data_IF_219851646401
#
_entry.id   IF_219851646401
#
_cell.length_a   1.000
_cell.length_b   1.000
_cell.length_c   1.000
_cell.angle_alpha   90.00
_cell.angle_beta   90.00
_cell.angle_gamma   90.00
#
_symmetry.space_group_name_H-M   'P 1'
#
loop_
_entity.id
_entity.type
_entity.pdbx_description
1 polymer ?
#
# COMPACT_ATOMS: atom_id res chain seq x y z
N UNK A 1 -16.50 -1.22 -51.97
CA UNK A 1 -16.07 -0.39 -50.47
C UNK A 1 -15.19 -0.75 -50.23
N UNK A 2 -15.34 -2.51 -49.54
CA UNK A 2 -13.85 -3.00 -48.71
C UNK A 2 -12.59 -2.72 -49.21
N UNK A 3 -12.36 -2.43 -50.72
CA UNK A 3 -10.87 -2.12 -51.23
C UNK A 3 -10.79 -0.65 -51.09
N UNK A 4 -11.72 0.24 -50.93
CA UNK A 4 -12.01 1.95 -50.98
C UNK A 4 -11.40 2.22 -49.00
N UNK A 5 -11.80 1.21 -48.52
CA UNK A 5 -11.13 1.68 -46.77
C UNK A 5 -10.47 0.98 -46.17
N UNK A 6 -10.17 -0.31 -47.06
CA UNK A 6 -8.59 -0.87 -46.95
C UNK A 6 -7.57 0.33 -46.75
N UNK A 7 -7.79 1.08 -48.57
CA UNK A 7 -6.40 2.30 -48.58
C UNK A 7 -6.91 3.50 -47.89
N UNK A 8 -7.49 3.71 -47.35
CA UNK A 8 -7.71 4.82 -46.67
C UNK A 8 -7.43 4.53 -45.45
N UNK A 9 -7.80 3.61 -44.77
CA UNK A 9 -7.04 3.16 -43.68
C UNK A 9 -5.35 3.03 -43.74
N UNK A 10 -5.27 1.90 -44.67
CA UNK A 10 -3.54 2.51 -44.79
C UNK A 10 -2.70 3.37 -45.02
N UNK A 11 -3.50 4.69 -46.00
CA UNK A 11 -3.13 5.84 -45.62
C UNK A 11 -2.75 7.12 -44.67
N UNK A 12 -3.63 6.54 -43.77
CA UNK A 12 -4.07 6.60 -42.55
C UNK A 12 -3.00 6.04 -41.34
N UNK A 13 -2.90 5.17 -41.31
CA UNK A 13 -1.49 4.36 -40.87
C UNK A 13 -0.49 4.73 -41.15
N UNK A 14 0.11 5.39 -42.46
CA UNK A 14 1.25 5.68 -43.30
C UNK A 14 1.59 7.22 -42.29
N UNK A 15 0.58 7.89 -42.66
CA UNK A 15 0.66 9.45 -42.15
C UNK A 15 0.76 9.49 -40.23
N UNK A 16 0.15 8.58 -39.90
CA UNK A 16 0.22 8.17 -38.08
C UNK A 16 2.13 7.50 -37.72
N UNK A 17 2.23 6.79 -39.13
CA UNK A 17 3.66 6.50 -39.02
C UNK A 17 4.90 7.41 -39.62
N UNK A 18 4.32 8.42 -39.92
CA UNK A 18 5.33 9.47 -40.36
C UNK A 18 5.72 10.74 -39.57
N UNK A 19 4.59 10.79 -38.61
CA UNK A 19 4.71 11.81 -37.33
C UNK A 19 4.98 11.03 -36.46
N UNK A 20 5.33 9.91 -36.22
CA UNK A 20 5.98 9.38 -35.53
C UNK A 20 7.63 9.80 -35.70
N UNK A 21 8.10 10.03 -37.03
CA UNK A 21 9.24 9.42 -37.62
C UNK A 21 10.10 11.06 -37.44
N UNK A 22 9.40 12.18 -37.25
CA UNK A 22 9.82 13.38 -37.23
C UNK A 22 10.74 14.14 -35.67
N UNK A 23 10.90 13.22 -35.29
CA UNK A 23 10.97 13.15 -33.76
C UNK A 23 12.69 12.27 -33.22
N UNK A 24 13.17 11.88 -34.09
CA UNK A 24 14.63 11.70 -34.11
C UNK A 24 15.60 12.12 -34.11
N UNK A 25 15.91 13.11 -33.10
CA UNK A 25 17.64 13.46 -33.17
C UNK A 25 17.90 13.28 -31.17
N UNK A 26 18.67 12.17 -31.53
CA UNK A 26 20.01 11.97 -30.84
C UNK A 26 20.16 11.61 -29.18
N UNK A 27 20.53 10.27 -29.49
CA UNK A 27 20.94 10.07 -27.88
C UNK A 27 21.99 10.73 -26.81
N UNK A 28 21.74 9.61 -25.58
CA UNK A 28 22.95 9.94 -24.60
C UNK A 28 22.59 11.62 -23.35
N UNK A 29 21.31 11.35 -22.47
CA UNK A 29 22.18 11.71 -20.96
C UNK A 29 21.16 11.14 -20.53
N UNK A 30 21.78 10.35 -18.77
CA UNK A 30 20.81 9.75 -17.91
C UNK A 30 19.94 10.86 -16.89
N UNK A 31 19.21 11.45 -17.64
CA UNK A 31 17.85 11.87 -16.84
C UNK A 31 17.45 12.69 -17.96
N UNK A 32 16.26 11.40 -18.32
CA UNK A 32 15.40 11.87 -19.17
C UNK A 32 14.29 12.90 -19.04
N UNK A 33 15.17 14.45 -19.18
CA UNK A 33 14.13 15.72 -19.28
C UNK A 33 13.38 15.81 -20.40
N UNK A 34 12.40 15.52 -20.26
CA UNK A 34 11.12 16.02 -21.20
C UNK A 34 11.38 17.43 -21.97
N UNK A 35 10.75 17.20 -23.49
CA UNK A 35 11.04 18.82 -23.83
C UNK A 35 9.58 19.40 -23.29
N UNK A 36 9.82 20.62 -23.73
CA UNK A 36 8.60 21.04 -23.27
C UNK A 36 7.60 21.28 -24.23
N UNK A 37 7.45 20.60 -25.46
CA UNK A 37 6.35 20.53 -26.43
C UNK A 37 6.36 18.70 -26.25
N UNK A 38 7.33 17.93 -25.41
CA UNK A 38 6.86 16.40 -25.14
C UNK A 38 5.32 16.97 -23.94
N UNK A 39 6.43 17.48 -23.08
CA UNK A 39 5.45 18.09 -21.74
C UNK A 39 3.68 18.48 -22.25
N UNK A 40 4.21 19.20 -23.11
CA UNK A 40 2.36 20.26 -24.00
C UNK A 40 1.60 18.98 -24.22
N UNK A 41 2.12 18.08 -25.05
CA UNK A 41 1.46 16.96 -25.60
C UNK A 41 0.53 15.91 -24.56
N UNK A 42 1.36 15.75 -23.75
CA UNK A 42 0.96 14.89 -22.53
C UNK A 42 0.02 15.35 -22.23
N UNK A 43 0.17 17.09 -21.47
CA UNK A 43 -1.18 17.64 -20.97
C UNK A 43 -2.10 17.82 -21.36
N UNK A 44 -1.67 17.62 -22.99
CA UNK A 44 -2.97 18.39 -24.06
C UNK A 44 -3.81 16.35 -23.54
N UNK A 45 -3.35 15.42 -23.78
CA UNK A 45 -3.66 13.95 -23.90
C UNK A 45 -4.09 13.60 -23.05
N UNK A 46 -3.67 14.01 -21.65
CA UNK A 46 -4.21 13.40 -20.36
C UNK A 46 -5.52 14.30 -20.35
N UNK A 47 -5.37 16.03 -20.30
CA UNK A 47 -6.60 16.47 -20.47
C UNK A 47 -7.78 16.00 -21.50
N UNK A 48 -7.40 15.51 -22.47
CA UNK A 48 -8.61 15.21 -23.33
C UNK A 48 -9.37 13.92 -22.71
N UNK A 49 -8.10 12.69 -22.00
CA UNK A 49 -8.45 11.54 -21.33
C UNK A 49 -9.39 11.40 -20.40
N UNK A 50 -9.48 12.79 -19.25
CA UNK A 50 -9.89 12.79 -18.19
C UNK A 50 -11.18 13.29 -18.71
N UNK A 51 -11.13 14.73 -19.80
CA UNK A 51 -12.93 14.42 -20.04
C UNK A 51 -13.15 13.68 -21.01
N UNK A 52 -13.21 12.71 -21.70
CA UNK A 52 -13.75 11.42 -22.19
C UNK A 52 -14.24 10.56 -21.00
N UNK A 53 -12.99 10.36 -19.93
CA UNK A 53 -13.65 9.29 -19.13
C UNK A 53 -14.76 9.84 -18.44
N UNK A 54 -14.33 11.19 -18.08
CA UNK A 54 -15.64 12.02 -16.87
C UNK A 54 -16.95 12.11 -17.60
N UNK A 55 -16.94 11.70 -19.05
CA UNK A 55 -18.30 11.95 -19.98
C UNK A 55 -19.10 10.62 -20.20
N UNK A 56 -17.97 9.69 -19.52
CA UNK A 56 -18.76 7.86 -19.59
C UNK A 56 -19.90 8.08 -19.00
N UNK A 57 -21.35 7.31 -19.68
CA UNK A 57 -22.54 6.62 -18.84
C UNK A 57 -21.63 5.50 -17.75
N UNK A 58 -22.12 5.16 -16.90
CA UNK A 58 -22.29 4.29 -16.00
C UNK A 58 -22.43 2.74 -17.14
N UNK A 59 -23.51 2.71 -17.60
CA UNK A 59 -23.25 1.84 -18.89
C UNK A 59 -22.21 1.35 -19.74
N UNK A 60 -21.55 2.38 -19.89
CA UNK A 60 -20.26 2.69 -20.93
C UNK A 60 -18.86 1.93 -20.06
N UNK A 61 -19.07 2.34 -18.77
CA UNK A 61 -17.99 1.99 -18.04
C UNK A 61 -17.68 0.62 -17.64
N UNK A 62 -19.01 -0.21 -17.42
CA UNK A 62 -19.24 -1.25 -17.35
C UNK A 62 -18.79 -2.27 -18.39
N UNK A 63 -19.11 -1.78 -19.78
CA UNK A 63 -18.86 -2.47 -20.69
C UNK A 63 -17.93 -2.23 -20.98
N UNK A 64 -17.11 -1.27 -20.99
CA UNK A 64 -15.52 -1.27 -21.12
C UNK A 64 -14.87 -2.16 -19.93
N UNK A 65 -15.33 -2.37 -18.51
CA UNK A 65 -14.78 -3.31 -17.93
C UNK A 65 -14.95 -4.34 -18.02
N UNK A 66 -15.61 -4.87 -19.14
CA UNK A 66 -15.61 -5.95 -19.55
C UNK A 66 -14.66 -6.48 -20.62
N UNK A 67 -13.96 -5.94 -21.05
CA UNK A 67 -13.22 -5.99 -22.56
C UNK A 67 -11.54 -6.26 -21.30
N UNK A 68 -11.53 -6.61 -20.15
CA UNK A 68 -10.09 -7.12 -19.82
C UNK A 68 -8.99 -7.05 -20.10
N UNK A 69 -9.24 -5.56 -20.38
CA UNK A 69 -7.57 -4.28 -20.55
C UNK A 69 -7.26 -3.69 -19.10
N UNK A 70 -6.09 -4.22 -19.32
CA UNK A 70 -5.69 -3.76 -17.86
C UNK A 70 -5.35 -2.48 -17.21
N UNK A 71 -5.08 -1.34 -18.59
CA UNK A 71 -5.40 -0.10 -18.00
C UNK A 71 -6.27 0.29 -17.98
N UNK A 72 -7.60 0.01 -18.89
CA UNK A 72 -9.00 1.06 -18.74
C UNK A 72 -9.43 0.31 -17.07
N UNK A 73 -9.40 -1.23 -17.14
CA UNK A 73 -10.10 -1.48 -15.53
C UNK A 73 -9.49 -1.08 -14.64
N UNK A 74 -7.90 0.14 -14.53
CA UNK A 74 -7.31 0.38 -13.52
C UNK A 74 -8.01 2.09 -13.62
N UNK A 75 -7.93 2.46 -14.70
CA UNK A 75 -8.51 3.69 -14.91
C UNK A 75 -10.17 4.01 -14.92
N UNK A 76 -10.86 3.28 -15.21
CA UNK A 76 -11.94 3.09 -15.01
C UNK A 76 -12.99 2.68 -13.57
N UNK A 77 -11.98 1.82 -13.24
CA UNK A 77 -12.39 1.63 -11.75
C UNK A 77 -12.51 2.75 -10.69
N UNK A 78 -10.74 3.56 -10.95
CA UNK A 78 -10.74 4.72 -9.95
C UNK A 78 -11.65 5.50 -10.56
N UNK A 79 -12.21 6.00 -11.83
CA UNK A 79 -13.27 6.91 -12.02
C UNK A 79 -14.38 6.42 -11.03
N UNK A 80 -14.92 5.05 -11.53
CA UNK A 80 -16.12 4.47 -10.67
C UNK A 80 -16.55 5.04 -9.28
N UNK A 81 -15.42 4.64 -8.65
CA UNK A 81 -14.89 5.09 -7.13
C UNK A 81 -15.00 6.51 -7.11
N UNK A 82 -14.66 7.48 -8.06
CA UNK A 82 -14.24 9.08 -7.70
C UNK A 82 -15.40 9.64 -8.13
N UNK A 83 -16.73 9.29 -9.33
CA UNK A 83 -17.54 9.94 -10.09
C UNK A 83 -18.59 10.71 -9.36
N UNK A 84 -19.19 9.64 -8.40
CA UNK A 84 -20.22 9.94 -7.24
C UNK A 84 -19.79 10.88 -6.24
N UNK A 85 -18.60 10.98 -5.74
CA UNK A 85 -18.17 12.42 -5.12
C UNK A 85 -17.97 13.36 -5.94
N UNK A 86 -17.13 13.61 -6.89
CA UNK A 86 -17.01 14.47 -7.95
C UNK A 86 -17.60 15.11 -8.22
N UNK A 87 -18.56 14.39 -8.63
CA UNK A 87 -19.81 15.07 -9.57
C UNK A 87 -19.24 15.27 -11.19
N UNK A 88 -19.88 16.35 -11.50
CA UNK A 88 -19.53 16.99 -13.10
C UNK A 88 -18.54 17.22 -13.56
N UNK A 89 -17.78 17.21 -14.50
CA UNK A 89 -16.20 17.89 -14.50
C UNK A 89 -16.21 19.32 -15.33
N UNK A 90 -15.55 19.84 -14.66
CA UNK A 90 -15.85 21.34 -14.81
C UNK A 90 -14.48 22.03 -15.53
N UNK A 91 -12.66 21.79 -14.96
CA UNK A 91 -11.80 22.85 -15.28
C UNK A 91 -10.63 21.81 -15.26
N UNK A 92 -9.46 21.76 -16.06
CA UNK A 92 -8.02 20.82 -15.52
C UNK A 92 -7.31 22.20 -15.30
N UNK A 93 -6.80 22.17 -14.10
CA UNK A 93 -6.00 23.18 -13.47
C UNK A 93 -4.33 22.86 -13.91
N UNK A 94 -3.81 23.16 -12.35
CA UNK A 94 -2.67 22.66 -12.82
C UNK A 94 -1.86 21.24 -13.18
N UNK A 95 -1.22 21.14 -14.27
CA UNK A 95 -0.62 20.14 -14.40
C UNK A 95 0.82 19.92 -14.27
N UNK A 96 1.61 18.86 -13.51
CA UNK A 96 2.87 18.24 -12.99
C UNK A 96 3.47 17.41 -13.96
N UNK A 97 4.72 17.52 -14.57
CA UNK A 97 5.07 16.33 -15.15
C UNK A 97 6.00 16.06 -14.72
N UNK A 98 6.73 14.95 -14.03
CA UNK A 98 7.72 14.52 -13.17
C UNK A 98 7.99 13.13 -13.86
N UNK A 99 9.02 12.90 -14.13
CA UNK A 99 10.03 11.51 -14.77
C UNK A 99 10.52 10.84 -13.09
N UNK A 100 10.11 9.81 -13.44
CA UNK A 100 10.82 8.62 -12.16
C UNK A 100 11.27 7.13 -12.80
N UNK A 101 12.49 7.20 -13.29
CA UNK A 101 13.23 6.10 -13.86
C UNK A 101 12.71 6.25 -15.52
N UNK A 102 11.81 5.40 -16.00
CA UNK A 102 11.50 4.81 -17.03
C UNK A 102 9.88 5.41 -16.99
N UNK A 103 9.24 5.89 -16.13
CA UNK A 103 7.70 6.33 -16.09
C UNK A 103 7.79 7.58 -15.93
N UNK A 104 7.05 8.32 -16.93
CA UNK A 104 6.52 9.22 -16.78
C UNK A 104 5.30 10.13 -15.66
N UNK A 105 4.80 10.60 -15.02
CA UNK A 105 4.20 10.22 -14.09
C UNK A 105 3.20 12.17 -14.34
N UNK A 106 2.32 11.98 -14.78
CA UNK A 106 1.50 13.10 -15.01
C UNK A 106 0.32 13.06 -14.20
N UNK A 107 0.59 14.59 -13.32
CA UNK A 107 -0.45 15.15 -12.31
C UNK A 107 -1.05 16.15 -13.08
N UNK A 108 -2.61 15.98 -12.65
CA UNK A 108 -3.39 17.05 -13.04
C UNK A 108 -4.42 17.16 -12.16
N UNK A 109 -4.27 18.28 -11.42
CA UNK A 109 -5.23 19.18 -10.66
C UNK A 109 -6.57 19.12 -11.18
N UNK A 110 -7.70 18.78 -10.91
CA UNK A 110 -8.88 18.83 -12.05
C UNK A 110 -10.05 19.19 -10.90
N UNK A 111 -10.73 20.62 -11.44
CA UNK A 111 -11.98 21.01 -10.79
C UNK A 111 -13.38 20.04 -10.97
N UNK A 112 -13.66 19.36 -10.10
CA UNK A 112 -15.44 18.79 -10.16
C UNK A 112 -16.61 19.82 -9.66
N UNK A 113 -17.63 19.80 -9.52
CA UNK A 113 -18.52 20.30 -9.24
C UNK A 113 -18.51 20.15 -7.43
N UNK A 114 -18.50 19.33 -6.84
CA UNK A 114 -18.37 19.19 -5.85
C UNK A 114 -17.32 18.97 -4.79
N UNK A 115 -15.99 18.76 -5.27
CA UNK A 115 -14.75 18.17 -4.89
C UNK A 115 -13.38 19.01 -5.78
N UNK A 116 -12.42 18.72 -5.56
CA UNK A 116 -11.29 18.64 -6.47
C UNK A 116 -10.62 17.15 -6.85
N UNK A 117 -9.89 16.97 -7.82
CA UNK A 117 -8.75 15.60 -7.15
C UNK A 117 -7.95 15.73 -8.06
N UNK A 118 -6.68 15.26 -7.77
CA UNK A 118 -5.53 14.80 -8.72
C UNK A 118 -5.76 13.45 -9.46
N UNK A 119 -5.55 14.22 -10.71
CA UNK A 119 -5.54 13.01 -11.52
C UNK A 119 -4.39 12.32 -12.21
N UNK A 120 -3.43 11.06 -11.60
CA UNK A 120 -2.48 10.42 -11.72
C UNK A 120 -2.47 9.25 -12.87
N UNK A 121 -1.90 9.99 -14.35
CA UNK A 121 -1.42 8.72 -15.40
C UNK A 121 -0.25 8.75 -15.23
N UNK A 122 0.37 7.71 -15.36
CA UNK A 122 1.36 6.70 -15.41
C UNK A 122 1.76 6.29 -16.76
N UNK A 123 2.78 6.80 -17.52
CA UNK A 123 3.14 6.22 -18.57
C UNK A 123 4.44 5.86 -18.72
N UNK A 124 4.78 4.57 -19.30
CA UNK A 124 6.08 3.54 -19.41
C UNK A 124 6.42 4.02 -20.29
N UNK A 125 7.91 4.61 -20.50
CA UNK A 125 8.79 5.23 -21.79
C UNK A 125 9.45 4.28 -22.30
N UNK A 126 9.30 2.91 -21.89
CA UNK A 126 10.08 1.64 -22.76
C UNK A 126 9.13 1.31 -23.38
N UNK A 127 7.77 0.83 -22.70
CA UNK A 127 6.83 0.19 -23.77
C UNK A 127 5.89 1.18 -24.36
N UNK A 128 6.09 2.92 -24.14
CA UNK A 128 5.40 4.01 -24.90
C UNK A 128 4.03 3.67 -24.49
N UNK A 129 3.59 2.73 -23.64
CA UNK A 129 2.14 2.50 -22.93
C UNK A 129 1.74 3.07 -21.44
N UNK A 130 0.44 3.63 -21.79
CA UNK A 130 0.18 4.19 -20.43
C UNK A 130 -0.46 2.91 -19.45
N UNK A 131 0.51 2.77 -17.86
CA UNK A 131 0.11 1.85 -16.81
C UNK A 131 -0.97 2.10 -16.35
N UNK A 132 -1.55 3.06 -15.58
CA UNK A 132 -2.16 3.42 -14.45
C UNK A 132 -2.80 4.60 -15.08
N UNK A 133 -3.90 4.98 -14.50
CA UNK A 133 -4.66 6.27 -14.37
C UNK A 133 -5.56 6.28 -13.33
N UNK A 134 -4.96 7.25 -11.84
CA UNK A 134 -5.60 7.29 -10.81
C UNK A 134 -6.38 8.74 -10.34
N UNK A 135 -7.62 7.91 -10.16
CA UNK A 135 -8.57 9.64 -9.56
C UNK A 135 -8.60 9.86 -7.78
N UNK A 136 -7.65 10.84 -7.71
CA UNK A 136 -7.38 10.86 -6.10
C UNK A 136 -7.84 12.41 -5.73
N UNK A 137 -9.30 11.73 -4.67
CA UNK A 137 -10.04 13.01 -4.54
C UNK A 137 -9.12 13.69 -3.41
N UNK A 138 -9.53 14.68 -3.40
CA UNK A 138 -8.68 15.96 -2.35
C UNK A 138 -9.77 16.07 -1.50
N UNK A 139 -9.70 15.02 -0.27
CA UNK A 139 -10.19 15.45 0.47
C UNK A 139 -9.47 16.50 1.47
N UNK A 140 -10.82 17.69 2.40
CA UNK A 140 -10.25 18.61 2.87
C UNK A 140 -9.68 17.85 4.46
N UNK A 141 -9.10 18.89 4.93
CA UNK A 141 -8.55 18.24 6.46
C UNK A 141 -9.32 18.24 7.11
N UNK A 142 -10.85 18.41 7.27
CA UNK A 142 -12.48 18.34 8.32
C UNK A 142 -12.65 17.08 7.91
N UNK A 143 -13.07 16.53 6.63
CA UNK A 143 -13.27 14.93 6.01
C UNK A 143 -11.88 14.45 6.62
N UNK A 144 -10.58 14.33 5.92
CA UNK A 144 -10.27 13.64 6.57
C UNK A 144 -10.16 13.21 8.40
N UNK A 145 -9.84 14.17 8.97
CA UNK A 145 -10.28 13.76 10.78
C UNK A 145 -11.95 13.17 10.76
N UNK A 146 -12.98 13.63 9.85
CA UNK A 146 -13.91 12.75 10.15
C UNK A 146 -14.01 11.44 9.87
N UNK A 147 -13.45 11.07 9.39
CA UNK A 147 -13.18 9.99 8.20
C UNK A 147 -12.13 8.71 9.45
N UNK A 148 -10.55 9.43 10.09
CA UNK A 148 -10.01 9.20 11.00
C UNK A 148 -10.72 9.00 12.37
N UNK A 149 -11.34 9.99 12.60
CA UNK A 149 -12.18 9.94 14.03
C UNK A 149 -13.17 8.85 13.99
N UNK A 150 -14.28 8.18 12.45
CA UNK A 150 -14.96 7.58 12.87
C UNK A 150 -13.92 6.05 12.91
N UNK A 151 -12.98 6.36 12.16
CA UNK A 151 -11.86 4.66 11.86
C UNK A 151 -11.50 4.34 13.92
N UNK A 152 -10.74 5.67 14.66
CA UNK A 152 -11.10 5.47 15.35
C UNK A 152 -11.59 4.98 16.62
N UNK A 153 -13.13 5.21 16.57
CA UNK A 153 -14.03 5.26 17.22
C UNK A 153 -14.77 3.62 17.06
N UNK A 154 -14.06 3.58 15.94
CA UNK A 154 -14.36 1.94 15.72
C UNK A 154 -13.47 1.30 16.54
N UNK A 155 -12.35 1.37 16.18
CA UNK A 155 -10.82 0.34 16.83
C UNK A 155 -11.36 0.33 18.20
N UNK A 156 -11.50 1.99 18.89
CA UNK A 156 -11.56 1.95 20.32
C UNK A 156 -12.46 1.52 20.80
N UNK A 157 -13.93 1.82 20.04
CA UNK A 157 -15.25 1.15 20.44
C UNK A 157 -15.46 -0.44 20.29
N UNK A 158 -15.14 -0.87 19.80
CA UNK A 158 -14.40 -2.76 19.76
C UNK A 158 -13.50 -2.93 20.87
N UNK A 159 -12.45 -2.89 21.21
CA UNK A 159 -11.63 -3.07 22.16
C UNK A 159 -12.28 -2.92 23.70
N UNK A 160 -13.23 -1.97 23.83
CA UNK A 160 -13.91 -1.66 25.07
C UNK A 160 -14.99 -2.43 25.03
N UNK A 161 -15.88 -2.76 24.03
CA UNK A 161 -16.75 -3.76 23.75
C UNK A 161 -16.33 -4.96 24.24
N UNK A 162 -14.96 -5.33 23.74
CA UNK A 162 -14.31 -6.38 23.91
C UNK A 162 -14.26 -6.94 25.70
N UNK A 163 -14.00 -5.74 26.14
CA UNK A 163 -13.43 -5.86 27.76
C UNK A 163 -14.65 -6.08 28.52
N UNK A 164 -15.30 -4.76 28.16
CA UNK A 164 -16.98 -5.48 28.83
C UNK A 164 -17.46 -6.63 28.58
N UNK A 165 -17.35 -7.15 27.39
CA UNK A 165 -18.02 -8.47 27.55
C UNK A 165 -16.91 -9.56 28.06
N UNK A 166 -15.95 -9.37 27.99
CA UNK A 166 -15.00 -10.20 28.76
C UNK A 166 -15.24 -10.21 30.44
N UNK A 167 -15.57 -9.04 30.46
CA UNK A 167 -15.79 -8.20 32.61
C UNK A 167 -17.17 -9.12 32.73
N UNK A 168 -17.81 -9.01 31.63
CA UNK A 168 -19.35 -10.17 31.64
C UNK A 168 -19.35 -11.81 32.07
N UNK A 169 -18.20 -12.01 31.32
CA UNK A 169 -18.44 -13.46 31.18
C UNK A 169 -17.50 -14.32 32.85
N UNK A 170 -16.40 -13.34 33.06
CA UNK A 170 -16.07 -13.39 34.37
C UNK A 170 -16.81 -13.31 35.43
N UNK A 171 -17.68 -12.13 35.34
CA UNK A 171 -18.81 -12.10 36.48
C UNK A 171 -19.81 -13.19 36.12
N UNK A 172 -20.07 -13.86 35.15
CA UNK A 172 -20.81 -15.00 35.12
C UNK A 172 -20.65 -16.20 35.65
N UNK A 173 -19.22 -16.44 35.44
CA UNK A 173 -18.32 -17.73 36.60
C UNK A 173 -18.60 -17.41 37.80
N UNK A 174 -18.44 -16.45 38.60
CA UNK A 174 -19.28 -15.72 40.02
C UNK A 174 -20.15 -16.08 40.16
N UNK A 175 -21.26 -16.37 39.45
CA UNK A 175 -22.73 -16.10 39.73
C UNK A 175 -23.45 -18.35 39.44
N UNK A 176 -21.88 -18.49 38.28
CA UNK A 176 -22.20 -20.25 38.52
C UNK A 176 -21.40 -20.75 39.82
N UNK A 177 -20.55 -20.47 40.28
CA UNK A 177 -19.83 -21.02 41.18
C UNK A 177 -20.42 -20.62 42.68
N UNK A 178 -21.07 -19.74 42.82
CA UNK A 178 -22.18 -19.27 43.73
C UNK A 178 -23.59 -20.37 44.18
N UNK A 179 -23.79 -20.86 42.83
CA UNK A 179 -24.72 -22.21 42.88
C UNK A 179 -24.07 -23.26 43.08
N UNK A 180 -23.17 -23.50 42.69
CA UNK A 180 -22.35 -25.14 43.61
C UNK A 180 -21.91 -24.75 44.62
N UNK A 181 -21.72 -24.03 45.28
CA UNK A 181 -21.07 -23.67 46.93
C UNK A 181 -22.41 -23.69 47.57
N UNK A 182 -24.01 -23.51 47.10
CA UNK A 182 -25.02 -23.83 47.73
C UNK A 182 -25.37 -24.85 47.94
N UNK A 183 -25.06 -25.82 46.84
CA UNK A 183 -25.32 -27.16 47.00
C UNK A 183 -24.65 -28.22 47.32
N UNK A 184 -23.38 -28.05 47.80
CA UNK A 184 -22.14 -28.62 48.27
C UNK A 184 -22.02 -28.35 50.40
N UNK A 185 -23.39 -27.44 50.35
CA UNK A 185 -23.07 -27.12 52.00
C UNK A 185 -23.72 -28.12 52.62
N UNK A 186 -23.96 -29.45 52.57
CA UNK A 186 -24.14 -30.84 52.98
C UNK A 186 -23.27 -31.65 52.90
N UNK A 187 -22.13 -32.14 52.75
CA UNK A 187 -21.36 -32.80 52.99
C UNK A 187 -19.53 -32.90 53.41
N UNK A 188 -18.86 -32.50 54.90
CA UNK A 188 -18.02 -32.63 54.95
C UNK A 188 -17.90 -33.99 55.91
N UNK A 189 -16.46 -34.45 54.88
CA UNK A 189 -15.60 -35.71 55.30
C UNK A 189 -14.55 -36.00 54.88
N UNK A 190 -13.38 -36.49 55.08
CA UNK A 190 -12.22 -35.60 55.22
C UNK A 190 -11.43 -35.33 54.12
N UNK A 191 -10.28 -34.95 54.26
CA UNK A 191 -8.96 -34.85 53.47
C UNK A 191 -8.04 -35.71 53.31
N UNK A 192 -7.82 -36.21 51.74
CA UNK A 192 -6.94 -37.27 51.64
C UNK A 192 -5.89 -36.45 50.69
N UNK A 193 -4.85 -37.15 50.58
CA UNK A 193 -3.25 -35.98 50.28
C UNK A 193 -3.09 -35.15 49.24
N UNK A 194 -2.85 -34.04 49.57
CA UNK A 194 -2.37 -33.19 48.41
C UNK A 194 -1.17 -34.22 47.21
N UNK A 195 -2.05 -34.09 45.59
CA UNK A 195 -0.62 -34.18 44.49
C UNK A 195 0.51 -33.36 45.33
N UNK A 196 1.66 -34.09 44.67
CA UNK A 196 3.13 -33.36 45.07
C UNK A 196 3.20 -32.03 43.90
N UNK A 197 3.50 -31.03 44.56
CA UNK A 197 3.82 -30.26 43.24
C UNK A 197 4.41 -30.56 42.00
N UNK A 198 3.37 -30.39 40.86
CA UNK A 198 4.08 -30.50 39.80
C UNK A 198 5.26 -29.44 39.63
N UNK A 199 6.44 -30.04 39.15
CA UNK A 199 7.97 -29.10 38.88
C UNK A 199 7.42 -27.62 38.71
N UNK A 200 8.01 -27.05 38.97
CA UNK A 200 8.24 -25.22 39.03
C UNK A 200 8.33 -25.84 37.28
N UNK A 201 8.17 -24.68 36.20
CA UNK A 201 8.46 -24.56 35.24
C UNK A 201 10.15 -23.82 35.01
N UNK A 202 10.97 -24.79 35.23
CA UNK A 202 12.52 -24.58 35.40
C UNK A 202 12.45 -23.50 34.20
N UNK A 203 12.87 -22.20 35.05
CA UNK A 203 13.76 -20.85 34.61
C UNK A 203 14.40 -21.49 32.79
N UNK A 204 13.68 -21.14 31.57
CA UNK A 204 14.17 -21.27 30.39
C UNK A 204 15.59 -20.79 30.78
N UNK A 205 16.84 -21.38 31.39
CA UNK A 205 18.44 -20.96 30.75
C UNK A 205 18.17 -21.04 29.21
N UNK A 206 18.52 -19.46 28.93
CA UNK A 206 18.36 -18.92 27.41
C UNK A 206 19.97 -19.85 27.07
N UNK A 207 19.08 -20.65 25.94
CA UNK A 207 19.64 -21.44 25.14
C UNK A 207 20.85 -20.55 23.97
N UNK A 208 22.03 -20.16 24.71
CA UNK A 208 22.93 -19.39 23.91
C UNK A 208 23.32 -20.23 22.69
N UNK A 209 22.61 -21.39 22.32
CA UNK A 209 23.37 -22.82 20.83
C UNK A 209 22.13 -21.88 20.27
N UNK A 210 21.68 -20.52 20.01
CA UNK A 210 20.56 -20.71 18.68
C UNK A 210 21.19 -19.41 18.05
N UNK A 211 21.81 -18.64 18.78
CA UNK A 211 22.67 -17.10 18.13
C UNK A 211 23.63 -17.47 16.97
N UNK A 212 23.88 -18.78 16.91
CA UNK A 212 24.96 -19.57 15.79
C UNK A 212 24.80 -18.99 13.83
N UNK A 213 23.70 -19.04 13.48
CA UNK A 213 22.65 -18.14 12.53
C UNK A 213 22.56 -17.41 12.43
N UNK A 214 22.72 -16.33 13.84
CA UNK A 214 22.80 -14.70 13.66
C UNK A 214 24.45 -14.38 13.63
N UNK A 215 25.32 -15.04 14.43
CA UNK A 215 26.99 -15.43 14.22
C UNK A 215 27.27 -14.98 12.54
N UNK A 216 26.88 -16.46 12.32
CA UNK A 216 26.99 -16.78 10.59
C UNK A 216 26.60 -15.41 9.73
N UNK A 217 25.33 -15.11 9.53
CA UNK A 217 24.71 -13.99 8.41
C UNK A 217 25.62 -13.02 9.13
N UNK A 218 26.25 -12.30 10.26
CA UNK A 218 27.12 -11.21 10.66
C UNK A 218 28.23 -11.29 10.18
N UNK A 219 28.92 -12.77 10.49
CA UNK A 219 30.32 -12.54 9.64
C UNK A 219 30.36 -12.72 8.10
N UNK A 220 29.27 -13.25 7.76
CA UNK A 220 29.18 -13.64 6.25
C UNK A 220 29.25 -11.71 5.84
N UNK A 221 28.06 -11.32 6.30
CA UNK A 221 27.95 -9.89 6.16
C UNK A 221 29.32 -8.85 6.23
N UNK A 222 30.12 -9.17 7.25
CA UNK A 222 31.35 -8.58 7.55
C UNK A 222 32.41 -8.80 6.57
N UNK A 223 32.89 -10.02 6.08
CA UNK A 223 33.69 -10.41 5.38
C UNK A 223 33.26 -10.52 4.04
N UNK A 224 32.08 -10.32 3.46
CA UNK A 224 31.44 -9.44 1.88
C UNK A 224 31.69 -7.90 2.18
N UNK A 225 31.76 -7.20 2.91
CA UNK A 225 32.12 -5.60 2.74
C UNK A 225 33.01 -5.48 3.15
N UNK A 226 34.77 -6.32 3.70
CA UNK A 226 35.52 -6.38 4.11
C UNK A 226 36.40 -6.75 2.51
N UNK A 227 35.72 -7.20 1.31
CA UNK A 227 36.01 -7.54 0.33
C UNK A 227 36.90 -9.15 0.55
N UNK A 228 36.74 -9.93 1.86
CA UNK A 228 37.11 -11.00 2.30
C UNK A 228 36.46 -12.29 1.84
N UNK A 229 36.91 -13.41 1.71
CA UNK A 229 36.51 -14.71 1.56
C UNK A 229 36.28 -15.51 3.09
N UNK A 230 36.78 -15.06 3.97
CA UNK A 230 37.48 -15.74 5.24
C UNK A 230 37.24 -14.68 6.36
N UNK A 231 36.12 -15.33 7.60
CA UNK A 231 35.51 -15.08 8.29
C UNK A 231 37.24 -14.97 9.99
N UNK A 232 38.14 -15.51 9.54
CA UNK A 232 39.33 -15.61 10.65
C UNK A 232 39.95 -14.11 11.18
N UNK A 233 39.78 -12.93 10.45
CA UNK A 233 39.59 -11.89 10.77
C UNK A 233 39.30 -11.30 11.80
N UNK A 234 38.14 -11.95 12.30
CA UNK A 234 37.34 -11.33 13.46
C UNK A 234 36.30 -12.23 13.85
N UNK A 235 35.77 -12.01 15.24
CA UNK A 235 35.07 -12.79 16.44
C UNK A 235 33.90 -11.87 16.43
N UNK A 236 32.36 -12.88 16.13
CA UNK A 236 31.15 -12.49 16.51
C UNK A 236 31.06 -13.67 18.12
N UNK A 237 30.40 -12.02 18.84
CA UNK A 237 30.22 -13.09 20.01
C UNK A 237 28.28 -12.39 20.33
N UNK A 238 27.89 -12.91 20.82
CA UNK A 238 26.72 -12.12 21.78
C UNK A 238 27.46 -11.79 23.03
N UNK A 239 26.71 -10.16 23.66
CA UNK A 239 27.03 -9.51 24.87
C UNK A 239 26.23 -9.23 25.52
N UNK A 240 25.59 -10.06 26.26
CA UNK A 240 24.22 -9.62 27.43
C UNK A 240 24.84 -8.28 28.27
N UNK A 241 24.59 -7.56 28.17
CA UNK A 241 24.17 -6.04 28.69
C UNK A 241 24.49 -6.02 30.18
N UNK A 242 25.32 -6.01 31.64
CA UNK A 242 25.75 -6.33 32.23
C UNK A 242 24.35 -4.76 33.12
N UNK A 243 23.56 -5.33 34.23
CA UNK A 243 22.79 -4.13 35.24
C UNK A 243 23.39 -3.31 36.01
N UNK A 244 24.81 -3.74 35.65
CA UNK A 244 25.52 -3.17 36.60
C UNK A 244 26.38 -1.62 35.79
N UNK A 245 26.35 -0.57 36.66
CA UNK A 245 27.71 0.65 35.94
C UNK A 245 28.21 1.07 36.91
N UNK A 246 28.93 -0.13 36.99
CA UNK A 246 30.51 -0.20 37.60
C UNK A 246 31.70 0.53 37.11
N UNK A 247 31.28 0.65 35.48
CA UNK A 247 32.03 1.64 34.35
C UNK A 247 32.31 2.66 34.66
N UNK A 248 31.60 3.83 35.50
CA UNK A 248 31.54 5.35 35.53
C UNK A 248 32.32 5.63 37.30
N UNK A 249 32.93 3.96 37.16
CA UNK A 249 33.86 4.43 38.74
C UNK A 249 35.28 4.12 38.65
N UNK A 250 35.88 3.85 37.46
CA UNK A 250 37.06 4.07 36.82
C UNK A 250 37.46 5.26 36.55
#
# INVERSE_FOLDING_TARGET
MKEKMKKSLLSLVLVVCMVCLSCVTVFAAKDKVLTEDQVASFKSAASSMIEKIAGFSDEDIEKFLDQDDDFTTAALTSWKNAKDELGAFVEVGEQTVTTDGNNVIINSDVTYENKTANVELIANTKTSAYESMAFNINYTMGEKMEQAGLNTLMGLGIVFLMLIFLSFLISQFKHISNLTEKKDSKSAAPAAPAPAPAPAEEEQEEELADDGELVAVIAAAIAAYEGSTSTDGFVVRSIKRSKTNKWKRA
#
